data_IF_409242542972
#
_entry.id   IF_409242542972
#
_cell.length_a   1.000
_cell.length_b   1.000
_cell.length_c   1.000
_cell.angle_alpha   90.00
_cell.angle_beta   90.00
_cell.angle_gamma   90.00
#
_symmetry.space_group_name_H-M   'P 1'
#
loop_
_entity.id
_entity.type
_entity.pdbx_description
1 polymer ?
#
# COMPACT_ATOMS: atom_id res chain seq x y z
N UNK A 1 17.71 -4.74 -12.65
CA UNK A 1 17.52 -6.10 -12.63
C UNK A 1 16.05 -6.42 -11.51
N UNK A 2 14.93 -5.86 -11.07
CA UNK A 2 14.05 -6.28 -10.08
C UNK A 2 12.37 -6.17 -10.94
N UNK A 3 12.61 -5.97 -12.13
CA UNK A 3 10.93 -5.31 -12.29
C UNK A 3 10.62 -6.94 -13.30
N UNK A 4 10.92 -8.16 -13.18
CA UNK A 4 10.78 -9.04 -14.49
C UNK A 4 10.38 -10.36 -13.74
N UNK A 5 10.36 -10.03 -11.92
CA UNK A 5 9.57 -11.66 -11.42
C UNK A 5 8.24 -11.85 -11.39
N UNK A 6 7.32 -10.55 -12.01
CA UNK A 6 6.31 -10.50 -11.13
C UNK A 6 5.50 -10.43 -12.78
N UNK A 7 5.45 -11.11 -14.02
CA UNK A 7 5.04 -11.31 -15.42
C UNK A 7 3.28 -11.84 -15.26
N UNK A 8 2.94 -12.45 -14.11
CA UNK A 8 1.67 -13.28 -13.39
C UNK A 8 1.64 -12.88 -12.20
N UNK A 9 -0.14 -12.48 -11.96
CA UNK A 9 -0.56 -12.19 -10.85
C UNK A 9 -0.58 -13.23 -10.09
N UNK A 10 -0.43 -12.87 -8.58
CA UNK A 10 -0.71 -13.77 -7.86
C UNK A 10 -0.03 -15.40 -7.59
N UNK A 11 1.51 -15.21 -7.66
CA UNK A 11 2.30 -16.56 -7.81
C UNK A 11 3.25 -15.88 -6.48
N UNK A 12 3.54 -15.10 -6.43
CA UNK A 12 4.33 -15.05 -4.86
C UNK A 12 3.65 -13.73 -3.99
N UNK A 13 3.26 -14.26 -2.62
CA UNK A 13 2.60 -13.30 -1.57
C UNK A 13 3.67 -13.49 -0.17
N UNK A 14 2.77 -12.39 0.83
CA UNK A 14 3.94 -12.59 2.12
C UNK A 14 3.63 -14.00 2.80
N UNK A 15 4.53 -14.32 3.47
CA UNK A 15 4.53 -15.26 4.54
C UNK A 15 3.06 -14.75 5.97
N UNK A 16 3.35 -15.28 6.94
CA UNK A 16 2.73 -15.07 8.15
C UNK A 16 2.55 -13.85 8.54
N UNK A 17 3.83 -13.74 8.38
CA UNK A 17 4.69 -12.58 9.23
C UNK A 17 4.80 -11.36 8.88
N UNK A 18 3.95 -10.10 9.27
CA UNK A 18 3.79 -8.78 8.71
C UNK A 18 4.74 -8.14 7.94
N UNK A 19 4.56 -6.89 7.12
CA UNK A 19 5.63 -5.84 6.80
C UNK A 19 6.28 -5.32 7.78
N UNK A 20 5.76 -5.37 9.31
CA UNK A 20 6.02 -4.79 10.45
C UNK A 20 6.86 -5.60 11.62
N UNK A 21 7.79 -5.02 11.83
CA UNK A 21 8.57 -5.72 13.15
C UNK A 21 9.68 -6.96 12.94
N UNK A 22 9.79 -7.10 11.74
CA UNK A 22 11.10 -7.41 11.39
C UNK A 22 11.01 -9.07 11.62
N UNK A 23 12.19 -10.06 11.70
CA UNK A 23 12.46 -11.35 11.78
C UNK A 23 13.63 -11.29 12.65
N UNK A 24 13.33 -12.13 13.56
CA UNK A 24 14.27 -12.61 14.98
C UNK A 24 15.35 -13.90 13.95
N UNK A 25 16.43 -13.79 14.13
CA UNK A 25 17.30 -14.76 13.92
C UNK A 25 18.47 -14.84 15.08
N UNK A 26 19.13 -16.08 14.92
CA UNK A 26 20.21 -16.34 15.95
C UNK A 26 21.64 -15.96 15.62
N UNK A 27 22.18 -15.31 16.04
CA UNK A 27 23.23 -14.36 15.33
C UNK A 27 24.84 -15.07 16.55
N UNK A 28 25.55 -15.40 15.51
CA UNK A 28 26.48 -16.11 15.83
C UNK A 28 27.49 -15.31 15.25
N UNK A 29 27.46 -13.74 15.67
CA UNK A 29 28.74 -13.07 15.51
C UNK A 29 28.76 -12.13 16.56
N UNK A 30 30.10 -11.56 17.12
CA UNK A 30 30.31 -10.07 17.64
C UNK A 30 29.83 -8.98 17.67
N UNK A 31 28.75 -8.93 17.36
CA UNK A 31 27.78 -7.90 17.02
C UNK A 31 27.02 -7.56 17.96
N UNK A 32 26.02 -6.44 17.06
CA UNK A 32 25.13 -5.96 18.28
C UNK A 32 24.22 -7.91 18.72
N UNK A 33 23.79 -7.67 19.94
CA UNK A 33 22.29 -8.25 20.35
C UNK A 33 21.56 -7.49 20.65
N UNK A 34 20.21 -7.91 20.37
CA UNK A 34 18.39 -7.39 20.89
C UNK A 34 18.80 -8.30 22.05
N UNK A 35 18.66 -9.81 22.32
CA UNK A 35 17.63 -10.28 23.12
C UNK A 35 18.77 -11.24 23.67
N UNK A 36 18.96 -12.14 24.54
CA UNK A 36 19.39 -13.71 24.57
C UNK A 36 18.33 -14.53 25.57
N UNK A 37 18.30 -15.55 24.58
CA UNK A 37 17.23 -16.29 24.86
C UNK A 37 17.86 -17.92 25.01
N UNK A 38 17.62 -18.35 26.31
CA UNK A 38 18.53 -19.84 26.41
C UNK A 38 19.97 -19.70 26.15
N UNK A 39 20.53 -18.18 26.78
CA UNK A 39 22.28 -18.36 26.22
C UNK A 39 22.31 -17.73 24.93
N UNK A 40 21.54 -18.24 23.94
CA UNK A 40 21.86 -17.04 22.30
C UNK A 40 21.51 -16.27 22.24
N UNK A 41 22.38 -15.62 21.60
CA UNK A 41 21.79 -14.07 21.20
C UNK A 41 21.29 -14.14 19.58
N UNK A 42 20.31 -13.23 19.98
CA UNK A 42 19.14 -12.65 18.73
C UNK A 42 19.31 -11.73 18.56
N UNK A 43 18.81 -11.30 17.51
CA UNK A 43 18.54 -10.12 16.61
C UNK A 43 17.41 -9.83 15.70
N UNK A 44 17.16 -8.62 15.97
CA UNK A 44 16.17 -8.29 14.90
C UNK A 44 16.48 -7.62 13.57
N UNK A 45 16.00 -8.52 12.28
CA UNK A 45 16.60 -8.06 11.32
C UNK A 45 15.13 -6.86 10.31
N UNK A 46 15.24 -5.92 10.26
CA UNK A 46 13.92 -5.59 9.33
C UNK A 46 14.09 -6.64 7.72
N UNK A 47 13.07 -7.78 7.36
CA UNK A 47 13.04 -8.57 6.86
C UNK A 47 11.48 -8.77 6.42
N UNK A 48 11.01 -9.28 4.98
CA UNK A 48 9.74 -9.28 5.26
C UNK A 48 9.80 -10.81 4.05
N UNK A 49 8.96 -11.61 4.76
CA UNK A 49 9.29 -13.21 4.37
C UNK A 49 8.28 -13.75 2.80
N UNK A 50 8.36 -13.58 1.60
CA UNK A 50 7.65 -13.71 0.61
C UNK A 50 7.46 -15.64 0.11
N UNK A 51 6.47 -15.90 -0.01
CA UNK A 51 6.10 -17.64 -0.39
C UNK A 51 5.38 -17.57 -1.57
N UNK A 52 5.33 -18.79 -1.91
CA UNK A 52 4.23 -19.07 -3.01
C UNK A 52 3.77 -20.53 -2.41
N UNK A 53 3.67 -21.12 -0.72
CA UNK A 53 3.24 -21.99 -0.38
C UNK A 53 1.83 -21.56 0.38
N UNK A 54 0.48 -22.16 -0.16
CA UNK A 54 -0.30 -21.85 0.21
C UNK A 54 -0.92 -21.63 2.18
N UNK A 55 -1.32 -20.78 2.31
CA UNK A 55 -1.20 -20.40 3.82
C UNK A 55 -2.62 -19.89 4.29
N UNK A 56 -3.28 -20.45 5.05
CA UNK A 56 -4.71 -20.12 5.60
C UNK A 56 -5.14 -18.83 5.39
N UNK A 57 -3.99 -17.79 5.73
CA UNK A 57 -3.92 -16.20 6.24
C UNK A 57 -4.24 -15.52 4.31
N UNK A 58 -3.86 -16.15 3.81
CA UNK A 58 -4.42 -15.65 2.25
C UNK A 58 -5.38 -15.90 2.24
N UNK A 59 -6.37 -16.15 2.64
CA UNK A 59 -8.02 -16.79 2.31
C UNK A 59 -8.70 -16.32 3.45
N UNK A 60 -8.06 -15.52 4.75
CA UNK A 60 -8.50 -15.27 5.68
C UNK A 60 -9.28 -13.09 5.16
N UNK A 61 -10.49 -13.61 5.22
CA UNK A 61 -11.19 -12.17 4.81
C UNK A 61 -11.53 -11.06 5.59
N UNK A 62 -11.00 -9.97 5.12
CA UNK A 62 -10.73 -8.79 6.16
C UNK A 62 -12.04 -8.25 6.25
N UNK A 63 -12.47 -8.41 7.34
CA UNK A 63 -14.24 -7.91 8.23
C UNK A 63 -13.72 -6.66 7.68
N UNK A 64 -15.03 -6.07 6.88
CA UNK A 64 -15.20 -4.89 6.34
C UNK A 64 -16.74 -4.20 7.34
N UNK A 65 -16.36 -3.08 7.80
CA UNK A 65 -17.58 -2.40 9.17
C UNK A 65 -17.76 -1.52 8.77
N UNK A 66 -17.09 -0.34 8.30
CA UNK A 66 -16.80 0.90 7.47
C UNK A 66 -18.01 1.31 6.81
N UNK A 67 -18.94 2.32 6.73
CA UNK A 67 -19.28 3.07 5.79
C UNK A 67 -18.81 4.26 4.83
N UNK A 68 -19.16 4.31 3.55
CA UNK A 68 -18.51 5.08 2.73
C UNK A 68 -19.50 6.89 3.25
N UNK A 69 -18.30 7.69 3.34
CA UNK A 69 -18.79 9.01 3.44
C UNK A 69 -18.10 9.61 2.39
N UNK A 70 -18.18 11.22 2.02
CA UNK A 70 -17.82 11.72 0.90
C UNK A 70 -16.35 12.71 1.89
N UNK A 71 -16.77 12.80 3.06
CA UNK A 71 -16.22 13.59 4.30
C UNK A 71 -15.08 12.97 4.79
N UNK A 72 -15.07 11.60 5.47
CA UNK A 72 -14.23 10.54 5.63
C UNK A 72 -13.68 10.05 4.65
N UNK A 73 -13.60 9.96 3.63
CA UNK A 73 -12.94 9.16 2.18
C UNK A 73 -12.55 10.35 1.05
N UNK A 74 -11.86 11.15 1.36
CA UNK A 74 -12.09 12.20 -0.13
C UNK A 74 -11.30 11.59 -1.26
N UNK A 75 -12.19 12.22 -2.35
CA UNK A 75 -11.48 11.86 -3.98
C UNK A 75 -10.19 12.10 -3.77
N UNK A 76 -9.36 11.00 -4.90
CA UNK A 76 -8.56 12.16 -5.47
C UNK A 76 -9.01 12.59 -6.61
N UNK A 77 -7.90 14.07 -6.89
CA UNK A 77 -7.59 15.12 -8.02
C UNK A 77 -7.64 14.51 -9.41
N UNK A 78 -6.30 13.27 -9.00
CA UNK A 78 -5.53 13.04 -9.89
C UNK A 78 -6.14 11.67 -10.33
N UNK A 79 -6.87 10.90 -9.56
CA UNK A 79 -7.49 9.42 -9.93
C UNK A 79 -8.76 9.19 -9.48
N UNK A 80 -9.56 8.66 -10.16
CA UNK A 80 -11.04 8.03 -10.16
C UNK A 80 -10.96 7.17 -8.86
N UNK A 81 -10.71 7.32 -7.87
CA UNK A 81 -10.67 6.81 -6.51
C UNK A 81 -10.45 7.56 -4.70
N UNK A 82 -11.01 6.73 -3.98
CA UNK A 82 -11.28 7.60 -2.39
C UNK A 82 -9.92 7.21 -2.25
N UNK A 83 -8.99 8.22 -1.26
CA UNK A 83 -8.03 7.77 -0.16
C UNK A 83 -8.69 6.90 1.37
N UNK A 84 -7.96 5.75 1.51
CA UNK A 84 -8.04 4.91 2.50
C UNK A 84 -6.98 4.92 4.13
N UNK A 85 -7.12 6.20 4.33
CA UNK A 85 -5.77 6.23 5.46
C UNK A 85 -5.34 5.04 6.04
N UNK A 86 -6.47 4.33 6.30
CA UNK A 86 -5.93 2.82 7.36
C UNK A 86 -6.77 1.78 6.80
N UNK A 87 -6.06 0.55 6.74
CA UNK A 87 -6.84 -0.66 6.11
C UNK A 87 -8.09 -0.54 7.06
N UNK A 88 -8.15 -1.01 8.09
CA UNK A 88 -9.51 -0.81 9.22
C UNK A 88 -10.41 -0.34 8.89
N UNK A 89 -10.46 0.76 7.79
CA UNK A 89 -11.02 1.92 7.54
C UNK A 89 -11.91 1.73 6.26
N UNK A 90 -11.57 0.18 5.40
CA UNK A 90 -12.38 0.10 4.23
C UNK A 90 -13.55 0.38 4.21
N UNK A 91 -14.45 1.15 3.34
CA UNK A 91 -15.54 0.62 3.68
C UNK A 91 -16.50 -0.43 2.76
N UNK A 92 -17.46 -0.91 3.39
CA UNK A 92 -17.61 -2.26 2.80
C UNK A 92 -18.56 -2.10 1.50
N UNK A 93 -19.19 -0.33 1.96
CA UNK A 93 -20.65 -0.51 0.68
C UNK A 93 -20.09 0.62 -0.47
N UNK A 94 -18.79 0.53 -0.45
CA UNK A 94 -18.02 1.07 -1.45
C UNK A 94 -17.37 0.33 -2.71
N UNK A 95 -18.05 0.72 -3.64
CA UNK A 95 -17.37 -0.49 -5.10
C UNK A 95 -16.30 0.25 -6.20
N UNK A 96 -16.15 1.50 -6.04
CA UNK A 96 -15.11 1.76 -6.75
C UNK A 96 -13.54 1.34 -6.52
N UNK A 97 -12.59 1.87 -7.02
CA UNK A 97 -11.44 1.95 -6.30
C UNK A 97 -10.84 2.74 -5.43
N UNK A 98 -9.75 2.23 -4.52
CA UNK A 98 -9.83 2.53 -3.32
C UNK A 98 -8.11 3.04 -3.27
N UNK A 99 -7.54 3.62 -2.31
CA UNK A 99 -6.00 3.86 -1.96
C UNK A 99 -6.04 3.38 -1.25
N UNK A 100 -5.08 2.29 -0.47
CA UNK A 100 -4.80 1.72 0.78
C UNK A 100 -3.24 2.05 1.19
N UNK A 101 -3.10 1.79 2.44
CA UNK A 101 -1.44 1.83 2.61
C UNK A 101 -1.10 0.53 2.03
N UNK A 102 0.56 0.44 2.26
CA UNK A 102 1.15 -0.31 1.76
C UNK A 102 0.49 -1.25 2.47
N UNK A 103 0.46 -1.64 4.05
CA UNK A 103 0.88 -2.28 4.91
C UNK A 103 -0.80 -3.37 4.74
N UNK A 104 -1.40 -2.53 4.23
CA UNK A 104 -2.64 -3.51 3.22
C UNK A 104 -1.95 -4.98 2.84
N UNK A 105 -1.08 -4.92 2.64
CA UNK A 105 -0.26 -6.52 1.97
C UNK A 105 -0.44 -7.16 2.90
N UNK A 106 -0.64 -7.37 4.30
CA UNK A 106 -0.39 -7.63 5.28
C UNK A 106 -2.05 -8.85 5.47
N UNK A 107 -2.69 -8.24 4.70
CA UNK A 107 -4.30 -8.51 5.19
C UNK A 107 -4.94 -9.10 3.46
N UNK A 108 -4.11 -8.55 2.33
CA UNK A 108 -4.86 -9.26 1.07
C UNK A 108 -5.20 -10.35 0.78
N UNK A 109 -6.31 -10.41 0.53
CA UNK A 109 -6.86 -12.09 0.23
C UNK A 109 -7.38 -11.43 -0.96
N UNK A 110 -6.94 -12.15 -1.97
CA UNK A 110 -7.28 -12.18 -3.59
C UNK A 110 -8.81 -12.73 -4.21
N UNK A 111 -9.45 -13.34 -3.42
CA UNK A 111 -10.84 -13.78 -3.39
C UNK A 111 -11.80 -12.50 -2.86
N UNK A 112 -11.02 -11.50 -1.81
CA UNK A 112 -11.83 -10.51 -1.38
C UNK A 112 -11.32 -9.23 -2.27
N UNK A 113 -10.57 -8.90 -2.96
CA UNK A 113 -10.06 -7.99 -3.36
C UNK A 113 -9.16 -8.72 -4.71
N UNK A 114 -9.25 -7.23 -5.15
CA UNK A 114 -7.97 -7.00 -6.33
C UNK A 114 -6.88 -6.00 -6.29
N UNK A 115 -5.79 -5.93 -6.35
CA UNK A 115 -4.98 -5.28 -6.66
C UNK A 115 -4.92 -4.74 -8.37
N UNK A 116 -5.33 -3.42 -8.11
CA UNK A 116 -4.95 -2.30 -9.46
C UNK A 116 -3.50 -1.79 -9.39
N UNK A 117 -3.07 -1.40 -8.95
CA UNK A 117 -1.39 -1.44 -9.00
C UNK A 117 -1.11 -0.26 -7.87
N UNK A 118 -0.33 0.48 -8.26
CA UNK A 118 0.09 1.51 -7.00
C UNK A 118 0.84 3.11 -7.49
N UNK A 119 0.01 3.64 -6.45
CA UNK A 119 -0.16 5.21 -7.06
C UNK A 119 0.88 6.13 -5.96
N UNK A 120 2.18 5.46 -6.09
CA UNK A 120 3.62 6.23 -5.52
C UNK A 120 4.38 7.04 -5.97
N UNK A 121 4.06 7.71 -7.22
CA UNK A 121 4.62 8.55 -8.17
C UNK A 121 5.75 7.78 -9.19
N UNK A 122 5.88 8.76 -10.20
CA UNK A 122 6.82 8.11 -11.12
C UNK A 122 6.38 6.74 -11.80
N UNK A 123 7.01 6.04 -12.86
CA UNK A 123 6.62 5.07 -13.73
C UNK A 123 5.38 4.43 -13.77
N UNK A 124 5.18 3.67 -12.36
CA UNK A 124 4.33 2.66 -11.63
C UNK A 124 3.01 3.58 -11.71
N UNK A 125 2.99 4.56 -11.20
CA UNK A 125 1.81 4.88 -10.83
C UNK A 125 1.28 5.74 -12.36
N UNK A 126 2.11 6.19 -12.83
CA UNK A 126 1.80 6.77 -14.68
C UNK A 126 0.88 5.75 -15.52
N UNK A 127 1.54 4.45 -15.49
CA UNK A 127 0.94 2.98 -16.31
C UNK A 127 -0.18 2.66 -15.60
N UNK A 128 -0.37 2.83 -13.87
CA UNK A 128 -1.90 2.67 -13.17
C UNK A 128 -3.01 3.66 -13.87
N UNK A 129 -2.55 4.95 -14.72
CA UNK A 129 -3.34 5.91 -15.10
C UNK A 129 -3.17 7.15 -13.98
N UNK A 130 -2.63 7.02 -12.93
CA UNK A 130 -2.73 8.16 -12.10
C UNK A 130 -2.03 9.74 -12.88
N UNK A 131 -2.58 10.99 -12.99
CA UNK A 131 -2.58 11.85 -13.30
C UNK A 131 -3.13 11.68 -14.97
N UNK A 132 -3.42 11.20 -15.32
CA UNK A 132 -3.78 10.59 -17.24
C UNK A 132 -5.33 11.57 -17.30
N UNK A 133 -6.06 12.27 -16.04
CA UNK A 133 -6.80 13.11 -16.52
C UNK A 133 -6.34 14.64 -15.83
N UNK A 134 -5.07 14.87 -16.34
CA UNK A 134 -4.81 16.07 -16.01
C UNK A 134 -3.78 16.58 -17.37
N UNK A 135 -3.99 17.79 -17.30
CA UNK A 135 -3.29 18.27 -18.30
C UNK A 135 -1.61 18.85 -17.85
N UNK A 136 -0.71 18.77 -18.99
CA UNK A 136 0.36 19.79 -18.16
C UNK A 136 0.60 20.86 -16.97
N UNK A 137 -1.02 22.00 -17.63
CA UNK A 137 -0.98 23.06 -16.80
C UNK A 137 -1.29 22.73 -15.77
N UNK A 138 -2.05 22.05 -15.11
CA UNK A 138 -2.88 21.50 -14.37
C UNK A 138 -1.79 20.78 -13.53
N UNK A 139 -0.98 19.59 -14.06
CA UNK A 139 0.41 18.97 -13.27
C UNK A 139 1.15 20.16 -12.58
N UNK A 140 1.70 21.01 -13.46
CA UNK A 140 2.37 22.46 -13.27
C UNK A 140 1.60 23.05 -11.79
N UNK A 141 0.40 23.29 -11.55
CA UNK A 141 -0.26 23.78 -10.88
C UNK A 141 -0.32 23.35 -9.42
N UNK A 142 -0.34 22.23 -9.65
CA UNK A 142 0.13 21.64 -8.45
C UNK A 142 1.53 21.12 -7.80
N UNK A 143 2.16 21.14 -8.21
CA UNK A 143 3.27 20.92 -8.14
C UNK A 143 3.99 22.27 -7.66
N UNK A 144 3.39 23.81 -8.35
CA UNK A 144 3.70 24.80 -7.66
C UNK A 144 3.27 24.57 -6.07
N UNK A 145 2.23 24.09 -6.14
CA UNK A 145 1.76 24.48 -4.50
C UNK A 145 1.87 23.47 -3.56
N UNK A 146 1.98 22.04 -4.08
CA UNK A 146 3.20 21.01 -3.33
C UNK A 146 4.16 20.47 -4.13
N UNK A 147 5.26 21.27 -3.51
CA UNK A 147 6.98 20.63 -4.49
C UNK A 147 7.36 19.10 -4.04
N UNK A 148 6.22 18.27 -3.80
CA UNK A 148 6.75 16.85 -3.45
C UNK A 148 5.70 16.29 -4.16
N UNK A 149 4.53 16.88 -5.06
CA UNK A 149 3.91 16.67 -6.15
C UNK A 149 4.84 15.78 -7.41
N UNK A 150 4.26 14.35 -7.87
CA UNK A 150 4.77 13.91 -9.10
C UNK A 150 4.00 13.16 -9.94
N UNK A 151 3.94 13.88 -11.33
CA UNK A 151 3.32 12.44 -12.10
C UNK A 151 3.14 10.96 -11.69
N UNK A 152 2.03 10.48 -11.42
CA UNK A 152 1.76 9.18 -11.02
C UNK A 152 1.87 9.04 -9.39
N UNK A 153 1.48 10.16 -8.53
CA UNK A 153 1.70 10.69 -7.37
C UNK A 153 0.49 10.95 -6.75
N UNK A 154 -0.22 9.89 -6.16
CA UNK A 154 -2.17 10.50 -5.72
C UNK A 154 -2.21 11.77 -5.02
N UNK A 155 -2.79 12.40 -5.30
CA UNK A 155 -3.24 13.57 -4.12
C UNK A 155 -4.59 13.88 -3.97
N UNK A 156 -5.26 14.35 -2.87
CA UNK A 156 -6.06 14.72 -2.62
C UNK A 156 -6.49 15.98 -1.60
N UNK A 157 -7.50 16.71 -1.66
CA UNK A 157 -7.63 17.92 -0.86
C UNK A 157 -8.55 17.49 0.01
N UNK A 158 -7.72 17.89 1.05
CA UNK A 158 -7.68 17.49 2.61
C UNK A 158 -8.93 18.69 2.96
N UNK A 159 -9.87 18.49 4.09
CA UNK A 159 -11.17 19.31 4.48
C UNK A 159 -10.65 20.57 4.83
N UNK A 160 -9.73 21.35 4.51
CA UNK A 160 -9.27 22.89 4.74
C UNK A 160 -8.70 23.36 3.23
N UNK A 161 -9.07 22.19 2.12
CA UNK A 161 -8.67 22.86 0.54
C UNK A 161 -7.34 22.39 0.56
N UNK A 162 -6.28 22.23 1.55
CA UNK A 162 -4.64 22.17 0.91
C UNK A 162 -4.55 20.87 0.19
N UNK A 163 -3.55 20.83 -0.35
CA UNK A 163 -3.38 19.56 -1.45
C UNK A 163 -2.47 18.60 -0.13
N UNK A 164 -2.71 17.37 -0.98
CA UNK A 164 -2.31 16.55 0.38
C UNK A 164 -1.89 15.24 -0.58
N UNK A 165 -0.36 15.12 -0.96
CA UNK A 165 -0.15 14.42 -1.81
C UNK A 165 0.36 13.23 -0.81
N UNK A 166 -0.30 12.03 -1.23
CA UNK A 166 -0.18 10.78 -0.37
C UNK A 166 1.28 10.22 -0.45
N UNK A 167 1.60 9.61 0.21
CA UNK A 167 2.70 8.11 0.68
C UNK A 167 1.84 7.04 -0.31
N UNK A 168 2.77 6.03 -0.86
CA UNK A 168 2.70 5.43 -1.72
C UNK A 168 1.67 4.39 -1.15
N UNK A 169 0.18 4.43 -1.67
CA UNK A 169 -0.61 3.76 -1.76
C UNK A 169 -1.30 2.84 -2.37
N UNK A 170 -1.42 1.73 -2.54
CA UNK A 170 -2.28 0.25 -2.82
C UNK A 170 -3.45 0.80 -3.87
N UNK A 171 -3.29 0.60 -5.36
CA UNK A 171 -4.76 0.56 -5.88
C UNK A 171 -5.64 -0.14 -5.52
N UNK A 172 -6.21 -0.88 -4.53
CA UNK A 172 -7.79 -2.17 -4.61
C UNK A 172 -9.18 -1.87 -5.11
N UNK A 173 -9.47 -2.79 -5.58
CA UNK A 173 -11.16 -2.93 -5.92
C UNK A 173 -11.87 -4.03 -4.99
N UNK A 174 -12.85 -4.02 -4.55
CA UNK A 174 -13.78 -5.63 -4.23
C UNK A 174 -14.14 -5.86 -4.87
N UNK A 175 -14.20 -7.04 -4.74
CA UNK A 175 -14.76 -8.56 -5.98
C UNK A 175 -15.73 -8.37 -5.71
#
# INVERSE_FOLDING_TARGET
MCTKICEEPNKLWTGYRGFSGGMWFKANYEGKTEKIIHGEKIINVPSIWYTNLDIQKRHEDLILYKTYSPNAYPKYINYDAIEVSKTELIPYDYDGVMGVPITFMDKYNPEQFEIIGIGNGGELGVECGVSANLTVEQCAALFREDKSFRKGKLCYRNETGKLVGCYARILIKKK
#
